data_IF_968150199629
#
_entry.id   IF_968150199629
#
_cell.length_a   1.000
_cell.length_b   1.000
_cell.length_c   1.000
_cell.angle_alpha   90.00
_cell.angle_beta   90.00
_cell.angle_gamma   90.00
#
_symmetry.space_group_name_H-M   'P 1'
#
loop_
_entity.id
_entity.type
_entity.pdbx_description
1 polymer ?
#
# COMPACT_ATOMS: atom_id res chain seq x y z
N UNK A 1 26.40 -43.11 66.00
CA UNK A 1 26.38 -42.03 65.43
C UNK A 1 27.23 -41.33 64.31
N UNK A 2 26.85 -41.89 62.69
CA UNK A 2 27.95 -41.24 62.31
C UNK A 2 27.14 -40.78 60.97
N UNK A 3 26.19 -39.65 60.63
CA UNK A 3 25.62 -39.36 59.70
C UNK A 3 26.36 -39.20 58.41
N UNK A 4 26.37 -40.11 56.99
CA UNK A 4 27.06 -39.29 55.56
C UNK A 4 25.53 -38.44 55.14
N UNK A 5 26.40 -37.38 54.77
CA UNK A 5 26.17 -36.75 53.75
C UNK A 5 25.78 -36.89 52.27
N UNK A 6 25.00 -37.47 51.62
CA UNK A 6 24.87 -37.55 50.05
C UNK A 6 24.47 -35.97 49.75
N UNK A 7 25.11 -35.66 48.72
CA UNK A 7 24.79 -34.54 48.09
C UNK A 7 24.23 -35.09 46.37
N UNK A 8 23.17 -34.53 46.10
CA UNK A 8 22.13 -35.00 44.90
C UNK A 8 22.69 -33.61 44.07
N UNK A 9 23.21 -33.97 43.29
CA UNK A 9 23.09 -32.87 41.47
C UNK A 9 22.12 -33.18 41.28
N UNK A 10 21.08 -31.86 40.67
CA UNK A 10 20.57 -31.77 40.18
C UNK A 10 20.54 -31.04 38.98
N UNK A 11 20.91 -32.11 37.46
CA UNK A 11 20.88 -31.40 36.06
C UNK A 11 19.91 -30.47 35.81
N UNK A 12 19.99 -29.42 35.57
CA UNK A 12 18.85 -28.49 34.96
C UNK A 12 19.63 -28.36 33.50
N UNK A 13 18.34 -29.86 32.98
CA UNK A 13 18.27 -29.46 31.47
C UNK A 13 17.79 -27.63 31.29
N UNK A 14 18.68 -27.25 30.86
CA UNK A 14 18.17 -26.36 29.24
C UNK A 14 17.28 -26.67 27.82
N UNK A 15 16.11 -27.08 27.90
CA UNK A 15 15.50 -27.09 27.12
C UNK A 15 15.10 -25.85 26.20
N UNK A 16 16.22 -25.24 25.41
CA UNK A 16 15.95 -24.32 24.60
C UNK A 16 14.51 -24.23 23.67
N UNK A 17 13.54 -23.42 24.10
CA UNK A 17 12.53 -23.64 23.23
C UNK A 17 12.78 -22.80 22.10
N UNK A 18 13.01 -23.52 20.79
CA UNK A 18 12.64 -22.77 19.83
C UNK A 18 11.51 -22.18 19.41
N UNK A 19 11.93 -20.84 19.27
CA UNK A 19 11.14 -20.01 19.00
C UNK A 19 10.61 -20.78 17.92
N UNK A 20 9.29 -21.16 17.44
CA UNK A 20 8.95 -21.19 16.24
C UNK A 20 8.31 -20.09 15.68
N UNK A 21 8.76 -19.51 14.76
CA UNK A 21 8.68 -18.30 13.94
C UNK A 21 7.25 -18.69 13.65
N UNK A 22 6.31 -17.54 14.20
CA UNK A 22 5.22 -17.79 13.97
C UNK A 22 4.63 -17.24 12.45
N UNK A 23 3.72 -17.54 12.01
CA UNK A 23 3.46 -17.73 10.37
C UNK A 23 1.98 -17.59 10.17
N UNK A 24 1.85 -16.55 9.17
CA UNK A 24 0.01 -16.74 9.48
C UNK A 24 -0.19 -17.14 7.53
N UNK A 25 -1.81 -17.54 7.84
CA UNK A 25 -1.92 -17.73 6.05
C UNK A 25 -2.11 -16.49 5.48
N UNK A 26 -1.62 -16.60 4.08
CA UNK A 26 -1.60 -15.48 3.12
C UNK A 26 -1.55 -15.91 1.79
N UNK A 27 -1.57 -15.02 0.93
CA UNK A 27 -1.51 -15.03 -0.59
C UNK A 27 0.18 -14.54 -0.76
N UNK A 28 0.51 -15.33 -1.84
CA UNK A 28 1.65 -14.67 -2.46
C UNK A 28 1.86 -14.26 -3.89
N UNK A 29 1.97 -13.38 -4.80
CA UNK A 29 1.67 -13.13 -6.11
C UNK A 29 2.27 -12.22 -6.80
N UNK A 30 2.51 -11.71 -8.07
CA UNK A 30 3.16 -10.91 -8.68
C UNK A 30 2.47 -10.01 -9.64
N UNK A 31 2.86 -8.71 -9.55
CA UNK A 31 2.21 -7.30 -10.31
C UNK A 31 2.55 -7.13 -10.98
N UNK A 32 2.24 -6.71 -12.31
CA UNK A 32 2.72 -6.46 -13.27
C UNK A 32 1.92 -4.82 -13.74
N UNK A 33 3.07 -3.76 -13.78
CA UNK A 33 1.94 -2.89 -13.77
C UNK A 33 2.68 -1.90 -15.09
N UNK A 34 1.75 -1.31 -15.96
CA UNK A 34 2.23 -0.55 -17.88
C UNK A 34 1.62 0.58 -17.18
N UNK A 35 2.38 1.78 -17.55
CA UNK A 35 1.99 3.05 -17.85
C UNK A 35 1.88 3.37 -19.34
N UNK A 36 0.65 3.84 -19.68
CA UNK A 36 0.16 4.35 -20.84
C UNK A 36 -1.23 3.42 -21.82
N UNK A 37 -1.47 3.85 -22.77
CA UNK A 37 -2.21 3.08 -23.78
C UNK A 37 -1.00 2.44 -24.46
N UNK A 38 -1.35 1.11 -24.28
CA UNK A 38 -0.55 0.25 -25.22
C UNK A 38 0.99 -0.39 -24.98
N UNK A 39 1.46 -0.13 -24.06
CA UNK A 39 2.77 -0.62 -23.63
C UNK A 39 2.77 -2.18 -23.60
N UNK A 40 3.43 -2.92 -24.04
CA UNK A 40 3.32 -4.73 -23.40
C UNK A 40 4.40 -4.55 -22.49
N UNK A 41 5.64 -3.66 -22.28
CA UNK A 41 6.59 -4.12 -21.38
C UNK A 41 6.13 -3.36 -20.12
N UNK A 42 6.07 -4.05 -18.66
CA UNK A 42 5.82 -3.64 -17.46
C UNK A 42 6.96 -2.59 -16.99
N UNK A 43 6.43 -1.55 -16.58
CA UNK A 43 7.12 -0.13 -16.07
C UNK A 43 7.76 -0.95 -14.40
N UNK A 44 6.90 -1.63 -13.98
CA UNK A 44 6.78 -2.33 -12.73
C UNK A 44 6.70 -3.63 -12.34
N UNK A 45 7.57 -4.45 -11.91
CA UNK A 45 7.29 -5.68 -11.29
C UNK A 45 7.76 -5.98 -9.74
N UNK A 46 6.57 -6.18 -9.15
CA UNK A 46 6.30 -5.98 -7.62
C UNK A 46 6.02 -7.68 -7.47
N UNK A 47 6.61 -8.16 -6.02
CA UNK A 47 6.61 -9.26 -5.62
C UNK A 47 5.79 -9.51 -4.60
N UNK A 48 4.58 -10.08 -4.15
CA UNK A 48 3.56 -9.62 -3.24
C UNK A 48 4.02 -10.28 -2.28
N UNK A 49 4.03 -10.50 -1.05
CA UNK A 49 3.09 -11.09 0.12
C UNK A 49 2.00 -10.31 1.08
N UNK A 50 1.21 -11.19 1.32
CA UNK A 50 -0.27 -10.61 1.35
C UNK A 50 -0.33 -11.25 2.88
N UNK A 51 -0.90 -11.03 4.22
CA UNK A 51 -1.59 -11.39 5.18
C UNK A 51 -3.02 -10.70 5.69
N UNK A 52 -3.65 -10.98 6.27
CA UNK A 52 -4.87 -10.28 6.74
C UNK A 52 -4.04 -8.61 7.47
N UNK A 53 -3.43 -8.67 7.90
CA UNK A 53 -2.77 -7.83 8.68
C UNK A 53 -1.55 -6.46 8.19
N UNK A 54 -0.83 -7.33 6.95
CA UNK A 54 0.14 -6.72 6.59
C UNK A 54 0.68 -7.47 5.17
N UNK A 55 1.26 -6.51 4.50
CA UNK A 55 1.83 -6.33 3.18
C UNK A 55 3.18 -6.38 2.75
N UNK A 56 3.79 -6.76 2.13
CA UNK A 56 4.93 -6.96 1.26
C UNK A 56 4.97 -6.92 0.17
N UNK A 57 5.69 -5.62 -0.55
CA UNK A 57 5.79 -5.14 -1.87
C UNK A 57 7.45 -5.28 -1.90
N UNK A 58 7.82 -5.71 -2.80
CA UNK A 58 9.21 -6.18 -3.68
C UNK A 58 9.46 -6.00 -4.91
N UNK A 59 10.08 -4.88 -5.25
CA UNK A 59 10.07 -4.43 -6.50
C UNK A 59 11.36 -5.14 -7.18
N UNK A 60 11.07 -5.43 -8.26
CA UNK A 60 12.51 -5.97 -9.00
C UNK A 60 13.78 -5.02 -9.42
N UNK A 61 13.50 -3.26 -9.34
CA UNK A 61 13.41 -2.35 -9.94
C UNK A 61 13.18 -1.23 -9.33
N UNK A 62 13.64 -0.11 -9.27
CA UNK A 62 13.33 1.22 -9.06
C UNK A 62 11.80 1.41 -10.04
N UNK A 63 10.90 1.46 -9.06
CA UNK A 63 9.70 2.51 -10.08
C UNK A 63 9.84 3.25 -10.57
N UNK A 64 9.67 3.19 -12.06
CA UNK A 64 9.60 4.26 -12.36
C UNK A 64 8.30 5.51 -13.47
N UNK A 65 7.32 4.32 -12.86
CA UNK A 65 5.95 4.65 -13.59
C UNK A 65 4.80 4.33 -12.92
N UNK A 66 3.50 5.26 -12.61
CA UNK A 66 2.45 5.10 -12.05
C UNK A 66 2.47 5.39 -10.56
N UNK A 67 1.52 4.65 -9.59
CA UNK A 67 1.45 4.71 -8.36
C UNK A 67 2.74 4.58 -7.40
N UNK A 68 4.06 4.19 -7.66
CA UNK A 68 4.55 3.69 -7.14
C UNK A 68 5.99 4.77 -7.60
N UNK A 69 5.96 5.28 -8.38
CA UNK A 69 6.86 6.00 -9.43
C UNK A 69 7.61 7.30 -8.23
N UNK A 70 6.69 7.68 -6.81
CA UNK A 70 7.29 9.02 -5.83
C UNK A 70 8.17 7.92 -4.86
N UNK A 71 7.85 6.51 -4.78
CA UNK A 71 8.28 5.98 -3.61
C UNK A 71 9.86 6.12 -3.76
N UNK A 72 10.86 6.49 -2.34
CA UNK A 72 11.72 6.96 -2.47
C UNK A 72 12.31 5.44 -2.18
N UNK A 73 12.22 4.17 -3.19
CA UNK A 73 13.03 3.04 -3.05
C UNK A 73 14.40 3.08 -4.00
N UNK A 74 14.78 2.27 -3.81
CA UNK A 74 16.64 1.75 -4.85
C UNK A 74 15.67 0.22 -5.57
N UNK A 75 16.65 0.00 -6.47
CA UNK A 75 16.59 -1.13 -6.99
C UNK A 75 16.10 -1.86 -5.88
N UNK A 76 15.83 -3.23 -5.99
CA UNK A 76 15.37 -4.46 -5.10
C UNK A 76 14.88 -4.11 -3.76
N UNK A 77 14.16 -2.47 -3.49
CA UNK A 77 13.26 -1.72 -2.93
C UNK A 77 12.39 -2.54 -1.97
N UNK A 78 11.97 -2.67 -0.85
CA UNK A 78 11.07 -3.09 -0.19
C UNK A 78 10.15 -2.56 0.31
N UNK A 79 8.81 -2.46 0.43
CA UNK A 79 7.80 -1.92 0.67
C UNK A 79 6.74 -2.72 2.00
N UNK A 80 6.56 -2.45 3.34
CA UNK A 80 6.27 -3.05 4.09
C UNK A 80 4.71 -2.13 4.69
N UNK A 81 3.84 -2.59 4.57
CA UNK A 81 2.56 -1.76 5.20
C UNK A 81 2.25 -3.14 6.46
N UNK A 82 2.12 -2.27 7.77
CA UNK A 82 1.72 -3.17 8.99
C UNK A 82 0.53 -2.24 9.56
N UNK A 83 -0.18 -3.30 10.23
CA UNK A 83 -0.94 -2.90 11.26
C UNK A 83 -2.60 -2.12 10.23
N UNK A 84 -2.52 -2.90 9.20
CA UNK A 84 -3.46 -2.22 8.11
C UNK A 84 -3.69 -0.94 7.49
N UNK A 85 -1.93 -0.74 7.23
CA UNK A 85 -1.75 0.46 7.04
C UNK A 85 -1.54 1.52 7.72
N UNK A 86 -1.70 1.45 8.89
CA UNK A 86 -1.21 2.05 9.77
C UNK A 86 0.41 2.64 9.79
N UNK A 87 1.40 1.90 9.33
CA UNK A 87 2.40 2.30 9.37
C UNK A 87 3.26 1.44 7.86
N UNK A 88 3.48 2.12 6.97
CA UNK A 88 4.57 1.91 5.80
C UNK A 88 5.95 2.66 5.81
N UNK A 89 6.51 1.31 5.95
CA UNK A 89 7.70 0.66 5.76
C UNK A 89 8.62 0.78 4.64
N UNK A 90 9.67 1.35 4.52
CA UNK A 90 10.17 1.72 3.14
C UNK A 90 12.16 1.31 3.50
N UNK A 91 12.50 -0.28 2.60
CA UNK A 91 13.87 -0.90 3.08
C UNK A 91 14.60 -0.68 1.44
N UNK A 92 15.42 -0.35 1.41
CA UNK A 92 16.66 -0.11 1.17
C UNK A 92 17.63 -1.40 0.68
N UNK A 93 17.51 -2.27 0.51
CA UNK A 93 18.11 -3.51 0.81
C UNK A 93 19.88 -3.46 0.41
N UNK A 94 20.16 -2.63 -0.30
CA UNK A 94 21.82 -2.37 -0.94
C UNK A 94 22.51 -1.71 0.21
N UNK A 95 21.43 -0.29 0.35
CA UNK A 95 22.11 0.16 1.60
C UNK A 95 21.72 0.06 3.14
N UNK A 96 21.42 -1.15 3.20
CA UNK A 96 20.56 -1.43 4.73
C UNK A 96 20.42 -0.40 5.22
N UNK A 97 19.25 0.16 5.10
CA UNK A 97 18.66 1.56 5.29
C UNK A 97 17.16 1.70 5.15
N UNK A 98 16.43 1.95 6.37
CA UNK A 98 14.83 1.61 6.20
C UNK A 98 14.15 3.53 6.45
N UNK A 99 13.24 4.23 5.88
CA UNK A 99 12.18 4.65 6.58
C UNK A 99 10.64 4.09 6.80
N UNK A 100 10.33 4.87 7.75
CA UNK A 100 8.88 4.94 8.48
C UNK A 100 8.13 5.91 8.29
N UNK A 101 7.02 5.30 8.07
CA UNK A 101 6.19 6.64 7.97
C UNK A 101 4.58 5.93 8.81
N UNK A 102 3.94 7.04 9.03
CA UNK A 102 2.79 7.15 9.74
C UNK A 102 1.63 8.02 9.24
N UNK A 103 1.26 7.06 8.00
CA UNK A 103 -0.07 8.56 7.46
C UNK A 103 -0.67 9.15 7.90
N UNK A 104 -1.27 8.85 8.95
CA UNK A 104 -2.25 9.59 9.97
C UNK A 104 -1.21 10.51 10.51
N UNK A 105 -0.18 10.46 11.35
CA UNK A 105 0.27 11.45 11.92
C UNK A 105 1.24 12.29 10.97
N UNK A 106 2.02 11.71 9.84
CA UNK A 106 2.00 12.44 8.90
C UNK A 106 1.12 13.53 8.07
N UNK A 107 0.09 13.43 7.99
CA UNK A 107 -0.84 14.13 7.56
C UNK A 107 -1.28 15.39 8.42
N UNK A 108 -1.88 14.63 9.88
CA UNK A 108 -1.52 15.51 11.33
C UNK A 108 -0.97 16.73 11.31
N UNK A 109 0.23 16.27 11.37
CA UNK A 109 2.00 17.34 11.13
C UNK A 109 1.30 17.91 10.13
N UNK A 110 1.13 17.89 9.23
CA UNK A 110 1.40 18.61 7.81
C UNK A 110 -0.19 19.92 7.68
N UNK A 111 -1.13 19.14 8.49
CA UNK A 111 -2.08 20.05 8.75
C UNK A 111 -1.64 20.90 9.35
N UNK A 112 -1.35 20.84 10.99
CA UNK A 112 -0.89 21.63 11.85
C UNK A 112 0.40 22.41 11.04
N UNK A 113 1.45 22.49 10.33
CA UNK A 113 2.21 23.14 9.64
C UNK A 113 1.45 24.09 8.85
N UNK A 114 0.62 23.62 8.26
CA UNK A 114 -0.36 24.32 6.86
C UNK A 114 -1.08 25.45 7.72
N UNK A 115 -1.79 25.14 9.20
CA UNK A 115 -2.23 26.08 9.88
C UNK A 115 -1.59 27.07 10.62
N UNK A 116 0.03 26.55 11.09
CA UNK A 116 0.51 27.91 11.33
C UNK A 116 1.39 28.87 10.59
N UNK A 117 1.21 28.55 9.34
CA UNK A 117 1.73 29.02 8.24
C UNK A 117 0.46 29.64 7.81
N UNK A 118 -0.25 30.18 8.52
CA UNK A 118 -1.49 31.02 7.98
C UNK A 118 -2.20 29.90 6.45
N UNK A 119 -2.64 28.98 6.70
CA UNK A 119 -3.03 28.25 5.13
C UNK A 119 -4.14 26.67 5.76
N UNK A 120 -5.02 26.38 5.30
CA UNK A 120 -5.63 25.84 4.83
C UNK A 120 -6.32 24.59 3.95
N UNK A 121 -6.93 23.31 4.57
CA UNK A 121 -7.11 22.63 3.65
C UNK A 121 -8.09 22.06 3.83
N UNK A 122 -9.56 22.11 2.85
CA UNK A 122 -10.70 21.58 3.21
C UNK A 122 -11.29 20.70 2.18
N UNK A 123 -11.69 19.81 2.74
CA UNK A 123 -12.23 18.86 1.35
C UNK A 123 -13.51 19.07 0.90
N UNK A 124 -13.42 19.49 -0.51
CA UNK A 124 -15.12 19.66 -0.61
C UNK A 124 -15.88 18.44 -1.36
N UNK A 125 -16.81 17.69 0.19
CA UNK A 125 -17.64 16.54 0.60
C UNK A 125 -19.21 16.79 -0.68
N UNK A 126 -19.21 18.09 -1.11
CA UNK A 126 -20.20 18.06 -2.28
C UNK A 126 -19.69 17.64 -3.92
N UNK A 127 -18.86 18.16 -4.01
CA UNK A 127 -18.08 18.15 -4.72
C UNK A 127 -17.65 16.46 -5.12
N UNK A 128 -17.45 15.70 -4.24
CA UNK A 128 -16.44 14.62 -3.87
C UNK A 128 -17.35 13.10 -4.03
N UNK A 129 -17.01 11.97 -4.38
CA UNK A 129 -17.97 11.20 -4.69
C UNK A 129 -17.43 9.94 -4.86
N UNK A 130 -17.52 8.54 -4.60
CA UNK A 130 -16.62 7.64 -4.93
C UNK A 130 -18.21 6.25 -5.18
N UNK A 131 -18.35 5.41 -5.96
CA UNK A 131 -19.36 4.46 -7.00
C UNK A 131 -18.60 3.54 -6.95
N UNK A 132 -19.29 2.36 -6.80
CA UNK A 132 -18.97 0.82 -7.43
C UNK A 132 -19.75 0.44 -7.83
N UNK A 133 -19.82 0.19 -9.68
CA UNK A 133 -20.97 -0.73 -9.80
C UNK A 133 -20.28 -2.43 -10.04
N UNK A 134 -21.08 -3.38 -10.66
CA UNK A 134 -20.81 -4.59 -10.61
C UNK A 134 -21.54 -4.48 -12.21
N UNK A 135 -20.17 -4.82 -13.11
CA UNK A 135 -20.17 -5.08 -14.82
C UNK A 135 -21.02 -6.39 -14.60
N UNK A 136 -20.89 -7.38 -13.61
CA UNK A 136 -21.48 -8.99 -14.07
C UNK A 136 -19.91 -9.61 -14.45
N UNK A 137 -20.12 -11.00 -14.31
CA UNK A 137 -19.16 -11.85 -14.70
C UNK A 137 -18.42 -11.48 -16.18
N UNK A 138 -17.20 -11.78 -15.23
CA UNK A 138 -15.45 -11.03 -16.65
C UNK A 138 -14.78 -12.36 -17.06
N UNK A 139 -13.95 -12.31 -17.49
CA UNK A 139 -13.16 -13.81 -17.93
C UNK A 139 -12.83 -14.21 -17.16
N UNK A 140 -12.40 -15.93 -17.11
CA UNK A 140 -11.60 -16.33 -16.51
C UNK A 140 -10.16 -16.04 -16.65
N UNK A 141 -9.63 -15.71 -15.45
CA UNK A 141 -8.37 -15.29 -15.45
C UNK A 141 -7.51 -16.24 -14.75
N UNK A 142 -6.10 -16.50 -15.28
CA UNK A 142 -5.50 -17.76 -14.67
C UNK A 142 -5.97 -18.87 -13.72
N UNK A 143 -7.23 -19.49 -14.50
CA UNK A 143 -8.31 -20.66 -13.86
C UNK A 143 -8.92 -19.76 -13.03
N UNK A 144 -9.06 -18.46 -12.80
CA UNK A 144 -9.74 -18.02 -11.94
C UNK A 144 -11.03 -17.43 -12.40
N UNK A 145 -12.27 -17.54 -11.84
CA UNK A 145 -13.73 -17.20 -12.45
C UNK A 145 -13.81 -15.19 -11.59
N UNK A 146 -14.12 -14.66 -12.49
CA UNK A 146 -13.92 -13.38 -11.89
C UNK A 146 -15.24 -12.61 -12.09
N UNK A 147 -15.53 -11.61 -11.23
CA UNK A 147 -16.52 -10.59 -11.05
C UNK A 147 -15.81 -9.28 -11.56
N UNK A 148 -16.48 -8.64 -12.93
CA UNK A 148 -16.19 -7.36 -13.45
C UNK A 148 -16.68 -6.22 -12.64
N UNK A 149 -15.73 -4.83 -11.68
CA UNK A 149 -16.01 -4.14 -11.25
C UNK A 149 -15.67 -2.82 -12.24
N UNK A 150 -16.69 -1.78 -11.96
CA UNK A 150 -16.29 -0.50 -12.18
C UNK A 150 -16.27 0.40 -10.83
N UNK A 151 -15.16 1.39 -10.66
CA UNK A 151 -14.93 1.88 -9.28
C UNK A 151 -14.81 3.83 -10.10
N UNK A 152 -15.86 4.67 -10.00
CA UNK A 152 -15.97 5.99 -10.48
C UNK A 152 -15.78 6.76 -8.82
N UNK A 153 -14.36 7.43 -8.96
CA UNK A 153 -14.25 8.49 -7.39
C UNK A 153 -14.29 9.87 -8.17
N UNK A 154 -14.26 11.25 -7.24
CA UNK A 154 -13.93 12.03 -8.13
C UNK A 154 -13.91 12.91 -6.46
N UNK A 155 -12.68 13.63 -6.24
CA UNK A 155 -12.30 14.22 -5.21
C UNK A 155 -12.30 15.75 -5.58
N UNK A 156 -12.49 16.94 -4.51
CA UNK A 156 -12.59 17.83 -4.79
C UNK A 156 -11.92 18.77 -3.45
N UNK A 157 -10.48 18.66 -3.34
CA UNK A 157 -9.77 20.11 -2.26
C UNK A 157 -9.51 20.99 -2.44
N UNK A 158 -10.05 22.03 -1.69
CA UNK A 158 -9.23 23.31 -1.50
C UNK A 158 -8.45 23.68 -0.48
N UNK A 159 -7.06 24.07 -1.72
CA UNK A 159 -5.99 24.43 -0.96
C UNK A 159 -6.24 26.12 -0.28
N UNK A 160 -6.30 26.78 0.96
CA UNK A 160 -5.90 28.36 0.77
C UNK A 160 -4.47 28.01 1.14
N UNK A 161 -3.82 29.20 0.97
CA UNK A 161 -2.66 29.43 1.25
C UNK A 161 -2.36 30.83 1.11
N UNK A 162 -1.90 31.56 2.21
CA UNK A 162 -1.02 32.85 2.28
C UNK A 162 -2.63 33.73 1.76
N UNK A 163 -3.69 33.85 1.77
CA UNK A 163 -4.75 34.08 1.03
C UNK A 163 -4.69 34.31 -0.63
N UNK A 164 -4.22 32.85 -0.62
CA UNK A 164 -4.66 32.43 -2.08
C UNK A 164 -5.39 31.18 -2.27
N UNK A 165 -6.71 31.08 -2.65
CA UNK A 165 -7.32 30.07 -2.90
C UNK A 165 -7.07 29.11 -4.17
N UNK A 166 -6.88 27.39 -3.86
CA UNK A 166 -6.22 26.98 -5.06
C UNK A 166 -7.68 25.61 -5.00
N UNK A 167 -7.96 25.50 -6.30
CA UNK A 167 -8.90 24.33 -6.31
C UNK A 167 -8.40 22.96 -6.83
N UNK A 168 -7.90 21.70 -6.63
CA UNK A 168 -7.72 20.66 -6.70
C UNK A 168 -8.58 19.57 -7.16
N UNK A 169 -9.10 19.25 -8.52
CA UNK A 169 -9.41 18.18 -8.51
C UNK A 169 -8.80 16.79 -8.87
N UNK A 170 -9.64 16.01 -8.67
CA UNK A 170 -9.00 14.57 -8.85
C UNK A 170 -10.25 13.36 -9.39
N UNK A 171 -9.95 13.43 -10.64
CA UNK A 171 -11.07 12.10 -11.15
C UNK A 171 -10.53 11.07 -11.45
N UNK A 172 -11.22 9.73 -10.86
CA UNK A 172 -10.63 8.46 -11.19
C UNK A 172 -11.43 7.31 -11.61
N UNK A 173 -11.10 6.63 -12.85
CA UNK A 173 -12.10 5.82 -13.40
C UNK A 173 -11.51 4.87 -13.29
N UNK A 174 -11.15 3.58 -12.56
CA UNK A 174 -11.19 1.87 -12.68
C UNK A 174 -11.79 0.92 -12.88
N UNK A 175 -11.67 0.32 -14.14
CA UNK A 175 -12.21 -1.50 -14.03
C UNK A 175 -11.18 -2.35 -13.72
N UNK A 176 -11.80 -3.34 -12.98
CA UNK A 176 -10.84 -4.34 -12.62
C UNK A 176 -11.87 -5.55 -12.62
N UNK A 177 -11.31 -6.77 -13.05
CA UNK A 177 -11.84 -7.73 -12.92
C UNK A 177 -11.07 -8.98 -12.34
N UNK A 178 -12.32 -9.27 -11.05
CA UNK A 178 -11.66 -9.84 -9.55
C UNK A 178 -11.95 -11.24 -9.51
N UNK A 179 -10.93 -12.10 -8.81
CA UNK A 179 -11.39 -13.00 -8.91
C UNK A 179 -12.19 -13.93 -7.03
N UNK A 180 -13.42 -14.09 -6.97
CA UNK A 180 -14.01 -13.82 -6.07
C UNK A 180 -13.84 -15.29 -4.74
N UNK A 181 -13.06 -15.85 -5.49
CA UNK A 181 -12.33 -17.12 -4.88
C UNK A 181 -11.23 -17.20 -3.62
N UNK A 182 -10.66 -15.63 -3.87
CA UNK A 182 -9.56 -15.34 -3.40
C UNK A 182 -9.74 -14.01 -2.46
N UNK A 183 -10.62 -13.89 -1.73
CA UNK A 183 -11.28 -13.12 -0.79
C UNK A 183 -10.05 -13.11 0.29
N UNK A 184 -10.16 -12.25 1.20
CA UNK A 184 -9.34 -12.28 2.33
C UNK A 184 -8.42 -11.09 2.22
N UNK A 185 -7.44 -11.03 1.14
CA UNK A 185 -6.70 -9.33 0.97
C UNK A 185 -7.49 -8.42 0.60
N UNK A 186 -8.27 -7.79 0.11
CA UNK A 186 -9.51 -6.98 0.38
C UNK A 186 -9.71 -5.73 1.22
N UNK A 187 -9.35 -6.73 2.53
CA UNK A 187 -9.67 -5.91 3.58
C UNK A 187 -8.94 -4.91 3.97
N UNK A 188 -7.68 -5.95 3.88
CA UNK A 188 -6.07 -4.79 3.71
C UNK A 188 -6.10 -3.90 2.81
N UNK A 189 -6.48 -4.05 1.25
CA UNK A 189 -6.73 -2.55 0.81
C UNK A 189 -7.34 -1.48 0.74
N UNK A 190 -8.52 -1.96 1.75
CA UNK A 190 -9.10 -0.69 2.14
C UNK A 190 -8.96 -0.03 3.17
N UNK A 191 -8.44 -0.91 4.08
CA UNK A 191 -7.76 -0.26 5.39
C UNK A 191 -6.50 0.85 5.12
N UNK A 192 -5.45 0.35 3.70
CA UNK A 192 -5.23 1.07 3.10
C UNK A 192 -5.40 2.96 2.94
N UNK A 193 -6.70 2.18 1.87
CA UNK A 193 -7.69 3.72 1.80
C UNK A 193 -8.17 4.47 3.08
N UNK A 194 -7.98 3.87 3.97
CA UNK A 194 -8.60 4.87 5.25
C UNK A 194 -7.50 5.27 5.81
N UNK A 195 -6.22 5.30 5.95
CA UNK A 195 -5.14 5.89 6.26
C UNK A 195 -5.12 6.96 6.03
N UNK A 196 -5.25 7.36 4.77
CA UNK A 196 -4.91 8.75 4.09
C UNK A 196 -5.82 10.48 3.99
N UNK A 197 -6.27 9.87 5.28
CA UNK A 197 -6.79 11.41 6.43
C UNK A 197 -8.29 11.51 5.35
N UNK A 198 -8.83 10.72 4.66
CA UNK A 198 -9.99 11.75 4.20
C UNK A 198 -10.76 12.16 5.22
N UNK A 199 -11.98 13.13 4.84
CA UNK A 199 -13.18 13.37 5.83
C UNK A 199 -14.05 12.44 5.91
N UNK A 200 -14.19 11.75 7.82
CA UNK A 200 -15.47 10.63 8.01
C UNK A 200 -16.14 10.53 6.82
N UNK A 201 -17.06 11.53 6.80
CA UNK A 201 -18.30 11.49 5.10
C UNK A 201 -17.75 10.95 4.03
N UNK A 202 -16.59 11.14 3.81
CA UNK A 202 -16.01 10.44 2.36
C UNK A 202 -15.56 8.76 2.90
N UNK A 203 -15.01 8.81 3.89
CA UNK A 203 -14.63 7.40 4.51
C UNK A 203 -15.52 6.69 4.88
N UNK A 204 -16.87 6.86 5.17
CA UNK A 204 -17.81 6.11 5.12
C UNK A 204 -18.76 6.11 4.02
N UNK A 205 -18.61 6.61 2.76
CA UNK A 205 -18.90 6.51 1.34
C UNK A 205 -18.02 5.60 1.08
N UNK A 206 -16.80 5.37 0.85
CA UNK A 206 -15.46 4.85 0.16
C UNK A 206 -15.75 3.43 0.97
N UNK A 207 -16.15 3.31 2.43
CA UNK A 207 -16.23 1.95 2.98
C UNK A 207 -17.52 0.74 2.65
N UNK A 208 -18.31 2.05 2.26
CA UNK A 208 -20.13 1.63 2.12
C UNK A 208 -19.74 1.11 0.53
N UNK A 209 -19.57 1.67 -0.05
CA UNK A 209 -19.11 1.26 -1.60
C UNK A 209 -18.52 0.20 -2.23
N UNK A 210 -17.02 0.27 -1.35
CA UNK A 210 -16.17 -0.52 -1.41
C UNK A 210 -16.53 -1.75 -0.98
N UNK A 211 -17.57 -1.92 0.09
CA UNK A 211 -17.59 -3.52 0.27
C UNK A 211 -18.70 -4.42 -0.84
N UNK A 212 -18.85 -3.43 -1.60
CA UNK A 212 -19.35 -3.99 -3.10
C UNK A 212 -18.71 -5.00 -3.69
N UNK A 213 -17.40 -4.79 -4.22
CA UNK A 213 -16.17 -4.94 -4.95
C UNK A 213 -15.73 -6.43 -4.04
N UNK A 214 -15.80 -7.64 -4.57
CA UNK A 214 -15.33 -8.97 -4.30
C UNK A 214 -14.10 -9.65 -4.29
N UNK A 215 -13.29 -10.29 -4.12
CA UNK A 215 -12.20 -10.82 -4.42
C UNK A 215 -10.73 -9.90 -4.49
N UNK A 216 -9.54 -10.92 -5.14
CA UNK A 216 -8.67 -10.06 -5.65
C UNK A 216 -8.65 -9.65 -7.23
N UNK A 217 -8.28 -8.20 -7.28
CA UNK A 217 -8.08 -7.80 -8.60
C UNK A 217 -7.01 -8.57 -9.72
N UNK A 218 -7.68 -9.26 -10.46
CA UNK A 218 -6.54 -10.18 -11.49
C UNK A 218 -6.26 -9.14 -12.38
N UNK A 219 -7.05 -8.09 -12.71
CA UNK A 219 -7.06 -7.28 -14.43
C UNK A 219 -7.12 -6.05 -13.40
N UNK A 220 -6.26 -4.99 -14.04
CA UNK A 220 -6.88 -3.67 -13.94
C UNK A 220 -6.74 -2.56 -14.64
N UNK A 221 -7.76 -1.92 -15.14
CA UNK A 221 -7.07 -1.09 -16.19
C UNK A 221 -7.91 0.49 -14.85
N UNK A 222 -6.70 1.01 -14.94
CA UNK A 222 -7.56 2.96 -14.24
C UNK A 222 -6.73 4.08 -15.14
N UNK A 223 -7.61 5.26 -15.20
CA UNK A 223 -7.10 6.63 -15.45
C UNK A 223 -7.45 7.68 -14.23
N UNK A 224 -6.78 7.95 -13.93
CA UNK A 224 -6.70 9.24 -13.24
C UNK A 224 -6.21 10.74 -14.14
N UNK A 225 -7.25 11.38 -13.71
CA UNK A 225 -7.09 12.61 -14.70
C UNK A 225 -7.25 14.08 -12.97
N UNK A 226 -6.09 14.73 -12.91
CA UNK A 226 -6.12 15.92 -11.94
C UNK A 226 -6.03 17.02 -12.42
N UNK A 227 -6.57 17.78 -12.34
CA UNK A 227 -6.81 19.13 -12.87
C UNK A 227 -6.11 19.91 -11.64
N UNK A 228 -5.55 20.87 -11.85
CA UNK A 228 -5.05 21.93 -10.97
C UNK A 228 -5.12 23.76 -11.82
N UNK A 229 -4.51 24.93 -10.81
CA UNK A 229 -4.66 25.66 -11.42
C UNK A 229 -3.66 25.86 -12.33
N UNK A 230 -2.59 24.86 -12.55
CA UNK A 230 -1.72 24.92 -13.31
C UNK A 230 -1.98 23.92 -15.06
N UNK A 231 -3.17 23.71 -14.67
CA UNK A 231 -3.47 22.50 -15.93
C UNK A 231 -4.15 21.25 -15.67
N UNK A 232 -4.39 20.49 -16.92
CA UNK A 232 -4.87 19.52 -16.53
C UNK A 232 -3.60 18.18 -17.55
N UNK A 233 -4.03 16.96 -16.06
CA UNK A 233 -3.10 16.10 -16.44
C UNK A 233 -3.89 14.57 -16.13
N UNK A 234 -3.73 14.00 -17.31
CA UNK A 234 -4.48 13.06 -17.00
C UNK A 234 -3.24 11.73 -17.32
N UNK A 235 -3.31 10.25 -16.63
CA UNK A 235 -2.52 9.24 -16.64
C UNK A 235 -3.61 8.28 -16.63
N UNK A 236 -2.74 7.25 -17.19
CA UNK A 236 -3.55 5.36 -17.66
C UNK A 236 -2.62 4.55 -17.04
N UNK A 237 -3.04 3.53 -16.03
CA UNK A 237 -2.22 2.30 -15.81
C UNK A 237 -2.85 1.28 -16.37
N UNK A 238 -2.52 0.27 -16.86
CA UNK A 238 -2.69 -1.21 -16.30
C UNK A 238 -2.15 -1.82 -15.16
N UNK A 239 -2.92 -2.58 -15.04
CA UNK A 239 -2.27 -3.52 -13.90
C UNK A 239 -2.60 -5.50 -14.12
N UNK A 240 -1.48 -6.21 -14.14
CA UNK A 240 -1.74 -7.80 -14.36
C UNK A 240 -1.52 -8.27 -13.03
N UNK A 241 -2.57 -9.29 -12.31
CA UNK A 241 -1.78 -10.06 -11.14
C UNK A 241 -1.58 -11.25 -11.39
N UNK A 242 -0.64 -11.91 -11.08
CA UNK A 242 0.00 -13.20 -11.41
C UNK A 242 0.58 -14.36 -11.17
N UNK A 243 0.55 -15.63 -10.69
CA UNK A 243 0.77 -16.50 -9.51
C UNK A 243 -0.05 -16.11 -8.99
N UNK A 244 -0.86 -16.41 -8.57
CA UNK A 244 -1.67 -15.88 -6.93
C UNK A 244 -1.32 -17.48 -6.27
N UNK A 245 -1.21 -17.54 -5.31
CA UNK A 245 -1.03 -18.65 -4.52
C UNK A 245 -1.06 -18.41 -2.87
N UNK A 246 -2.36 -19.45 -2.57
CA UNK A 246 -1.84 -19.43 -0.70
C UNK A 246 -0.85 -19.91 0.18
N UNK A 247 -0.29 -18.77 0.77
CA UNK A 247 1.15 -19.33 1.68
C UNK A 247 1.02 -19.35 2.88
N UNK A 248 1.89 -20.33 3.73
CA UNK A 248 2.26 -19.97 5.25
C UNK A 248 3.31 -18.51 5.22
N UNK A 249 2.85 -17.62 5.64
CA UNK A 249 4.24 -16.33 5.72
C UNK A 249 4.34 -16.27 7.15
N UNK A 250 5.81 -16.45 7.21
CA UNK A 250 6.35 -16.30 8.11
C UNK A 250 6.32 -14.93 8.85
N UNK A 251 6.00 -14.31 10.10
CA UNK A 251 6.06 -12.47 10.33
C UNK A 251 6.98 -12.17 10.42
N UNK A 252 8.16 -12.68 10.10
CA UNK A 252 9.61 -11.88 10.13
C UNK A 252 9.49 -11.38 8.53
N UNK A 253 9.16 -11.77 7.36
CA UNK A 253 8.73 -11.36 6.32
C UNK A 253 8.31 -9.81 5.87
N UNK A 254 7.53 -9.30 7.13
CA UNK A 254 7.17 -8.06 7.55
C UNK A 254 7.72 -7.09 8.68
N UNK A 255 8.75 -7.19 9.05
CA UNK A 255 9.91 -6.92 9.65
C UNK A 255 10.88 -6.49 9.55
N UNK A 256 11.47 -5.39 9.74
CA UNK A 256 12.93 -4.50 9.25
C UNK A 256 13.76 -5.18 10.04
N UNK A 257 14.84 -6.24 9.10
CA UNK A 257 15.77 -6.56 9.85
C UNK A 257 16.83 -5.65 10.66
N UNK A 258 17.21 -6.39 11.67
CA UNK A 258 17.87 -5.82 12.76
C UNK A 258 19.06 -5.33 12.37
N UNK A 259 20.03 -5.41 11.76
CA UNK A 259 21.02 -4.75 10.43
C UNK A 259 20.62 -3.45 10.19
N UNK A 260 19.41 -3.11 9.50
CA UNK A 260 19.01 -1.68 8.93
C UNK A 260 18.91 -0.86 9.98
N UNK A 261 19.73 0.83 9.51
CA UNK A 261 19.29 1.76 9.99
C UNK A 261 17.97 2.42 9.42
N UNK A 262 17.60 2.84 10.62
CA UNK A 262 16.82 3.99 10.35
C UNK A 262 17.08 5.67 9.88
N UNK A 263 16.36 6.08 8.39
CA UNK A 263 16.67 7.45 8.01
C UNK A 263 15.51 7.69 8.14
N UNK A 264 15.76 9.50 9.07
CA UNK A 264 14.66 9.92 8.18
C UNK A 264 14.13 10.18 6.87
N UNK A 265 12.87 10.91 6.83
CA UNK A 265 12.01 10.98 5.96
C UNK A 265 12.78 12.39 5.34
N UNK A 266 13.25 12.32 4.02
CA UNK A 266 13.42 13.81 3.44
C UNK A 266 12.16 14.62 3.28
N UNK A 267 11.55 15.27 4.09
CA UNK A 267 10.90 16.44 3.82
C UNK A 267 11.13 17.40 3.30
N UNK A 268 10.62 17.59 2.25
CA UNK A 268 10.71 19.11 1.50
C UNK A 268 12.07 19.06 0.57
N UNK A 269 12.57 17.96 0.35
CA UNK A 269 13.58 17.51 -0.84
C UNK A 269 13.11 16.79 -1.75
N UNK A 270 13.24 17.18 -2.95
CA UNK A 270 12.78 17.11 -4.82
C UNK A 270 13.40 15.56 -4.53
N UNK A 271 12.57 14.65 -4.92
CA UNK A 271 13.07 13.10 -5.61
C UNK A 271 14.49 13.56 -6.67
N UNK A 272 15.38 12.65 -6.01
CA UNK A 272 17.06 12.65 -6.77
C UNK A 272 16.56 12.20 -8.27
N UNK A 273 16.81 13.32 -8.87
CA UNK A 273 16.28 13.16 -10.57
C UNK A 273 16.78 12.12 -10.91
N UNK A 274 16.23 11.57 -11.66
CA UNK A 274 16.91 10.10 -12.45
C UNK A 274 17.61 10.58 -12.92
N UNK A 275 19.09 9.78 -12.53
CA UNK A 275 20.06 9.99 -13.66
C UNK A 275 20.09 10.23 -15.24
N UNK A 276 20.16 11.34 -15.91
CA UNK A 276 20.33 11.02 -17.04
C UNK A 276 21.73 10.48 -17.81
N UNK A 277 21.75 8.94 -17.83
CA UNK A 277 22.40 8.11 -18.64
C UNK A 277 21.50 7.59 -19.72
#
# INVERSE_FOLDING_TARGET
MRVQSRLYVAALLFGGQALSAQSQAGLTFDVYTRGGRGGDTATNVVHMKATPNALRMEFEKRPVGGQYRGLPVGDHGVVILRGAGAELIMLDPERKQYMSIKPLEMMTGARQMMESMGGSMTFDSAGSSFHVDSLGPGPTIDGHNTMKYRVTARTRVRVAMMGQEQTVESQFVSESDNAVDLAGVRDMMQSMAQSVGLPKGFLDQTSKEGRKVKGLPLHTERQTTTTTPNGTRTSSETSDTKNVRRASIPESAFTVPADYKLMPFPFGQPPPSPDRN
#
